data_IF_868524375790
#
_entry.id   IF_868524375790
#
_cell.length_a   1.000
_cell.length_b   1.000
_cell.length_c   1.000
_cell.angle_alpha   90.00
_cell.angle_beta   90.00
_cell.angle_gamma   90.00
#
_symmetry.space_group_name_H-M   'P 1'
#
loop_
_entity.id
_entity.type
_entity.pdbx_description
1 polymer ?
#
# COMPACT_ATOMS: atom_id res chain seq x y z
N UNK A 1 -31.33 -17.30 -12.66
CA UNK A 1 -29.85 -16.93 -12.67
C UNK A 1 -29.97 -16.64 -13.97
N UNK A 2 -29.84 -15.49 -14.81
CA UNK A 2 -29.78 -14.74 -16.20
C UNK A 2 -28.22 -15.11 -16.57
N UNK A 3 -28.06 -15.55 -17.66
CA UNK A 3 -26.57 -15.28 -18.15
C UNK A 3 -26.81 -13.76 -18.62
N UNK A 4 -25.22 -13.04 -18.27
CA UNK A 4 -25.50 -12.02 -19.15
C UNK A 4 -25.59 -12.03 -20.69
N UNK A 5 -26.11 -10.75 -21.50
CA UNK A 5 -26.12 -10.63 -22.73
C UNK A 5 -24.72 -10.93 -23.64
N UNK A 6 -24.82 -11.60 -24.49
CA UNK A 6 -23.76 -11.82 -25.57
C UNK A 6 -22.66 -10.88 -25.13
N UNK A 7 -22.96 -9.82 -25.53
CA UNK A 7 -22.22 -8.54 -25.77
C UNK A 7 -21.23 -8.53 -24.70
N UNK A 8 -21.57 -8.20 -23.78
CA UNK A 8 -21.34 -8.53 -22.00
C UNK A 8 -20.25 -9.05 -21.63
N UNK A 9 -20.49 -10.61 -22.08
CA UNK A 9 -19.78 -11.86 -22.06
C UNK A 9 -18.58 -11.56 -23.11
N UNK A 10 -18.74 -11.07 -24.25
CA UNK A 10 -17.32 -11.08 -25.01
C UNK A 10 -16.38 -10.24 -24.70
N UNK A 11 -17.33 -9.10 -23.94
CA UNK A 11 -16.31 -7.63 -23.64
C UNK A 11 -15.74 -8.25 -22.49
N UNK A 12 -16.24 -9.05 -21.48
CA UNK A 12 -15.24 -9.62 -20.22
C UNK A 12 -14.13 -10.62 -21.22
N UNK A 13 -14.37 -11.58 -21.66
CA UNK A 13 -13.46 -12.14 -22.24
C UNK A 13 -12.45 -11.86 -22.92
N UNK A 14 -12.92 -10.55 -23.56
CA UNK A 14 -11.47 -9.84 -23.99
C UNK A 14 -10.40 -8.88 -23.04
N UNK A 15 -11.45 -8.51 -21.96
CA UNK A 15 -10.47 -8.05 -20.92
C UNK A 15 -9.73 -8.95 -20.09
N UNK A 16 -10.55 -10.06 -19.66
CA UNK A 16 -9.97 -11.31 -19.68
C UNK A 16 -8.19 -11.45 -19.84
N UNK A 17 -8.58 -11.62 -21.31
CA UNK A 17 -7.78 -11.83 -22.41
C UNK A 17 -6.37 -10.66 -22.35
N UNK A 18 -6.71 -9.88 -22.32
CA UNK A 18 -5.84 -8.17 -22.25
C UNK A 18 -5.40 -8.06 -20.77
N UNK A 19 -6.07 -8.93 -19.71
CA UNK A 19 -4.95 -9.05 -18.44
C UNK A 19 -4.16 -9.78 -18.19
N UNK A 20 -4.15 -10.73 -19.08
CA UNK A 20 -2.73 -11.83 -18.88
C UNK A 20 -1.72 -10.90 -19.72
N UNK A 21 -1.87 -10.30 -20.26
CA UNK A 21 -0.21 -9.57 -21.21
C UNK A 21 0.42 -8.94 -20.01
N UNK A 22 1.67 -9.09 -20.30
CA UNK A 22 2.62 -8.41 -19.69
C UNK A 22 2.78 -6.85 -19.36
N UNK A 23 2.03 -5.82 -20.37
CA UNK A 23 2.05 -4.82 -20.67
C UNK A 23 0.59 -4.16 -19.85
N UNK A 24 -0.25 -5.29 -19.78
CA UNK A 24 -1.27 -4.53 -19.22
C UNK A 24 -1.15 -4.67 -17.19
N UNK A 25 -0.31 -6.39 -16.96
CA UNK A 25 0.25 -6.20 -16.03
C UNK A 25 1.01 -5.01 -15.09
N UNK A 26 1.72 -4.55 -16.32
CA UNK A 26 2.41 -3.81 -15.76
C UNK A 26 2.25 -2.57 -15.50
N UNK A 27 0.76 -2.06 -16.09
CA UNK A 27 0.59 -0.58 -16.43
C UNK A 27 -0.48 -1.07 -14.91
N UNK A 28 -0.94 -2.35 -14.71
CA UNK A 28 -2.05 -1.65 -13.22
C UNK A 28 -1.40 -2.71 -12.08
N UNK A 29 0.01 -2.77 -12.47
CA UNK A 29 0.70 -2.94 -10.69
C UNK A 29 0.35 -1.90 -9.37
N UNK A 30 0.45 -0.66 -10.05
CA UNK A 30 0.19 0.85 -9.23
C UNK A 30 -0.99 0.34 -8.47
N UNK A 31 -2.03 -0.09 -8.92
CA UNK A 31 -3.37 0.05 -8.68
C UNK A 31 -3.38 -1.61 -7.94
N UNK A 32 -2.82 -2.43 -8.49
CA UNK A 32 -3.07 -4.10 -7.65
C UNK A 32 -2.67 -3.90 -6.16
N UNK A 33 -1.64 -2.47 -6.07
CA UNK A 33 -0.93 -2.32 -4.89
C UNK A 33 -1.64 -2.24 -3.71
N UNK A 34 -2.40 -0.94 -4.06
CA UNK A 34 -3.69 0.04 -3.23
C UNK A 34 -4.89 -0.97 -3.07
N UNK A 35 -5.18 -2.13 -4.03
CA UNK A 35 -6.27 -3.14 -3.78
C UNK A 35 -6.13 -4.13 -3.12
N UNK A 36 -4.69 -4.96 -3.28
CA UNK A 36 -4.07 -5.61 -2.00
C UNK A 36 -4.02 -5.36 -0.33
N UNK A 37 -3.90 -3.97 -0.25
CA UNK A 37 -3.93 -3.19 1.06
C UNK A 37 -5.18 -2.98 1.43
N UNK A 38 -6.09 -2.47 0.54
CA UNK A 38 -7.83 -2.40 0.98
C UNK A 38 -8.46 -3.73 1.19
N UNK A 39 -7.77 -4.80 0.64
CA UNK A 39 -8.12 -5.91 0.85
C UNK A 39 -7.79 -6.90 2.16
N UNK A 40 -6.83 -6.45 2.42
CA UNK A 40 -5.87 -6.66 3.91
C UNK A 40 -6.83 -5.76 4.58
N UNK A 41 -6.83 -4.57 4.82
CA UNK A 41 -7.90 -3.92 6.11
C UNK A 41 -9.26 -4.11 6.10
N UNK A 42 -9.53 -4.87 5.15
CA UNK A 42 -11.39 -5.42 5.23
C UNK A 42 -10.89 -6.32 5.32
N UNK A 43 -10.46 -7.64 5.13
CA UNK A 43 -11.09 -8.70 5.72
C UNK A 43 -9.76 -9.39 7.06
N UNK A 44 -8.68 -8.68 6.56
CA UNK A 44 -7.86 -8.97 8.00
C UNK A 44 -7.96 -8.27 9.16
N UNK A 45 -8.23 -6.86 9.08
CA UNK A 45 -8.87 -6.25 9.97
C UNK A 45 -9.95 -5.29 10.15
N UNK A 46 -10.97 -5.76 9.67
CA UNK A 46 -12.37 -5.68 9.93
C UNK A 46 -12.74 -3.96 9.46
N UNK A 47 -12.15 -3.16 8.84
CA UNK A 47 -12.15 -1.75 8.43
C UNK A 47 -13.42 -1.42 8.14
N UNK A 48 -14.41 -2.57 7.46
CA UNK A 48 -15.60 -2.25 6.86
C UNK A 48 -16.37 -1.69 8.18
N UNK A 49 -15.73 -2.02 9.65
CA UNK A 49 -16.98 -1.75 10.90
C UNK A 49 -16.39 -0.78 11.90
N UNK A 50 -16.79 0.35 12.38
CA UNK A 50 -16.51 0.92 12.95
C UNK A 50 -17.28 1.08 14.10
N UNK A 51 -16.60 0.71 15.27
CA UNK A 51 -17.43 0.38 16.72
C UNK A 51 -18.00 2.08 17.08
N UNK A 52 -17.05 3.27 16.61
CA UNK A 52 -17.87 4.67 17.10
C UNK A 52 -18.57 5.01 16.01
N UNK A 53 -19.37 5.92 16.60
CA UNK A 53 -20.91 6.64 15.80
C UNK A 53 -19.91 7.69 15.73
N UNK A 54 -20.35 8.42 14.50
CA UNK A 54 -19.44 10.13 13.77
C UNK A 54 -18.01 9.69 13.20
N UNK A 55 -18.16 10.52 12.42
CA UNK A 55 -17.23 10.79 11.66
C UNK A 55 -15.93 10.71 11.90
N UNK A 56 -15.70 12.08 12.99
CA UNK A 56 -14.54 12.17 13.85
C UNK A 56 -13.88 11.02 14.64
N UNK A 57 -14.62 10.16 15.24
CA UNK A 57 -14.36 8.98 15.71
C UNK A 57 -13.54 7.56 14.79
N UNK A 58 -14.35 7.50 13.72
CA UNK A 58 -14.24 6.43 12.72
C UNK A 58 -12.62 6.90 12.01
N UNK A 59 -12.87 8.26 11.75
CA UNK A 59 -11.03 8.55 11.54
C UNK A 59 -10.08 8.19 12.40
N UNK A 60 -10.51 8.70 13.33
CA UNK A 60 -9.38 8.28 14.63
C UNK A 60 -9.57 6.42 14.95
N UNK A 61 -10.05 5.79 14.63
CA UNK A 61 -9.92 4.69 14.87
C UNK A 61 -9.11 4.14 13.27
N UNK A 62 -10.06 4.50 12.10
CA UNK A 62 -9.34 4.17 10.79
C UNK A 62 -7.58 4.17 10.80
N UNK A 63 -7.04 5.76 10.80
CA UNK A 63 -6.13 6.00 11.39
C UNK A 63 -5.39 4.95 12.22
N UNK A 64 -5.38 4.43 13.25
CA UNK A 64 -4.92 3.99 14.60
C UNK A 64 -5.17 2.65 13.68
N UNK A 65 -6.05 2.00 12.98
CA UNK A 65 -5.54 0.94 12.81
C UNK A 65 -4.91 0.78 10.64
N UNK A 66 -4.71 1.60 10.41
CA UNK A 66 -3.46 2.32 9.41
C UNK A 66 -1.96 1.75 10.03
N UNK A 67 -2.09 2.37 10.92
CA UNK A 67 -0.67 2.62 11.79
C UNK A 67 -0.44 0.97 12.53
N UNK A 68 -1.48 0.26 13.04
CA UNK A 68 -1.13 -1.21 13.22
C UNK A 68 -0.68 -1.98 11.98
N UNK A 69 -1.42 -1.70 11.26
CA UNK A 69 -0.86 -2.72 10.29
C UNK A 69 0.35 -2.35 9.81
N UNK A 70 0.76 -0.84 9.66
CA UNK A 70 1.93 -0.82 9.10
C UNK A 70 3.15 -1.61 9.98
N UNK A 71 3.08 -1.61 11.40
CA UNK A 71 3.51 -2.04 12.54
C UNK A 71 3.47 -3.24 12.09
N UNK A 72 2.55 -4.28 12.32
CA UNK A 72 2.71 -5.74 11.51
C UNK A 72 3.07 -6.03 10.13
N UNK A 73 3.28 -5.38 8.98
CA UNK A 73 4.14 -5.27 7.87
C UNK A 73 5.33 -5.64 8.00
N UNK A 74 5.71 -4.04 8.86
CA UNK A 74 7.49 -4.51 9.44
C UNK A 74 7.79 -5.00 10.42
N UNK A 75 6.84 -5.91 10.61
CA UNK A 75 7.38 -6.92 11.81
C UNK A 75 7.45 -8.46 11.12
N UNK A 76 6.28 -8.52 10.15
CA UNK A 76 6.64 -9.65 9.16
C UNK A 76 8.16 -9.67 8.08
N UNK A 77 8.73 -8.56 8.15
CA UNK A 77 9.74 -8.53 7.22
C UNK A 77 10.58 -9.14 7.97
N UNK A 78 11.49 -10.88 7.62
CA UNK A 78 12.37 -11.27 8.01
C UNK A 78 13.71 -10.14 7.86
N UNK A 79 14.65 -10.05 9.10
CA UNK A 79 15.90 -9.61 9.08
C UNK A 79 16.63 -10.23 8.01
N UNK A 80 16.68 -9.70 6.79
CA UNK A 80 17.42 -10.41 6.06
C UNK A 80 18.63 -10.04 6.05
N UNK A 81 19.91 -10.63 6.57
CA UNK A 81 21.58 -10.45 6.78
C UNK A 81 21.92 -9.38 6.00
N UNK A 82 21.01 -9.08 4.56
CA UNK A 82 21.45 -8.21 3.52
C UNK A 82 20.83 -7.07 3.86
N UNK A 83 21.99 -6.37 4.48
CA UNK A 83 21.71 -4.63 4.35
C UNK A 83 20.88 -4.45 3.37
N UNK A 84 19.54 -3.72 3.99
CA UNK A 84 18.47 -3.40 2.92
C UNK A 84 18.98 -1.93 2.24
N UNK A 85 18.96 -2.21 1.03
CA UNK A 85 19.02 -1.27 -0.07
C UNK A 85 18.66 0.18 0.54
N UNK A 86 19.80 1.28 0.90
CA UNK A 86 19.68 3.00 1.56
C UNK A 86 18.45 3.27 0.11
N UNK A 87 17.12 3.63 0.89
CA UNK A 87 15.87 4.37 0.80
C UNK A 87 17.09 5.39 -0.40
N UNK A 88 16.30 5.64 -1.51
CA UNK A 88 16.72 6.51 -1.85
C UNK A 88 16.14 8.12 -1.79
N UNK A 89 16.61 9.34 -1.74
CA UNK A 89 16.18 10.67 -0.95
C UNK A 89 14.90 10.66 -1.34
N UNK A 90 14.14 11.23 -0.71
CA UNK A 90 12.94 11.92 -0.84
C UNK A 90 12.92 13.08 -1.51
N UNK A 91 11.78 13.05 -2.24
CA UNK A 91 11.62 14.96 -2.59
C UNK A 91 11.62 16.15 -1.99
N UNK A 92 11.26 15.90 -0.63
CA UNK A 92 11.78 16.62 0.53
C UNK A 92 13.27 16.61 1.12
N UNK A 93 14.04 15.46 1.18
CA UNK A 93 15.17 15.04 1.37
C UNK A 93 16.53 15.72 0.35
N UNK A 94 15.65 15.88 -0.96
CA UNK A 94 16.72 16.37 -2.11
C UNK A 94 16.41 17.94 -1.72
N UNK A 95 15.27 18.78 -1.07
CA UNK A 95 15.29 19.73 -1.27
C UNK A 95 15.71 20.58 -0.43
N UNK A 96 15.90 19.89 0.91
CA UNK A 96 16.96 20.42 2.15
C UNK A 96 18.37 20.03 1.94
N UNK A 97 18.94 18.98 1.22
CA UNK A 97 20.55 19.03 0.69
C UNK A 97 20.87 20.30 -0.45
N UNK A 98 19.49 20.32 -1.48
CA UNK A 98 20.02 22.03 -2.30
C UNK A 98 20.27 23.18 -1.13
N UNK A 99 19.11 23.13 -0.07
CA UNK A 99 19.02 24.61 0.73
C UNK A 99 20.13 24.53 1.74
N UNK A 100 21.52 23.37 1.54
CA UNK A 100 22.04 23.10 2.45
C UNK A 100 22.19 23.18 4.33
N UNK A 101 21.04 22.54 4.07
CA UNK A 101 20.47 21.75 5.49
C UNK A 101 21.08 20.77 5.95
N UNK A 102 22.33 20.81 7.01
CA UNK A 102 22.90 19.87 7.55
C UNK A 102 22.01 18.59 8.17
N UNK A 103 22.43 17.44 7.41
CA UNK A 103 21.33 16.32 8.36
C UNK A 103 21.88 16.17 9.74
N UNK A 104 21.00 16.17 10.64
CA UNK A 104 20.77 15.60 11.87
C UNK A 104 21.14 14.27 11.97
N UNK A 105 22.28 13.29 12.36
CA UNK A 105 22.51 11.94 12.23
C UNK A 105 21.90 11.00 13.63
N UNK A 106 20.79 12.15 13.80
CA UNK A 106 20.31 11.40 15.59
C UNK A 106 19.28 10.32 15.45
N UNK A 107 18.44 9.60 14.68
CA UNK A 107 17.71 9.06 14.10
C UNK A 107 18.00 7.68 13.25
N UNK A 108 19.16 7.68 12.96
CA UNK A 108 19.82 6.06 12.34
C UNK A 108 21.09 5.83 13.43
N UNK A 109 21.48 6.43 14.26
CA UNK A 109 22.26 5.27 14.94
C UNK A 109 21.23 4.44 16.31
N UNK A 110 21.21 3.55 15.65
CA UNK A 110 20.35 2.37 16.50
C UNK A 110 21.62 1.10 16.28
N UNK A 111 22.79 0.45 17.04
CA UNK A 111 23.44 -0.74 16.94
C UNK A 111 24.77 0.05 16.66
N UNK A 112 25.25 -0.18 18.33
CA UNK A 112 27.02 -0.34 18.37
C UNK A 112 27.04 -1.88 18.73
#
# INVERSE_FOLDING_TARGET
>A
MGFPPRELRDLQLRARAEQQTPDWKARYAVRSGIEGTMNEFAHGHGMRRCRYRGEPKAHVQHVLMAIAVNIERLSSRLVTDETSPARPPTSFQTFLDQQGFHRSKSWRTLGT
#
